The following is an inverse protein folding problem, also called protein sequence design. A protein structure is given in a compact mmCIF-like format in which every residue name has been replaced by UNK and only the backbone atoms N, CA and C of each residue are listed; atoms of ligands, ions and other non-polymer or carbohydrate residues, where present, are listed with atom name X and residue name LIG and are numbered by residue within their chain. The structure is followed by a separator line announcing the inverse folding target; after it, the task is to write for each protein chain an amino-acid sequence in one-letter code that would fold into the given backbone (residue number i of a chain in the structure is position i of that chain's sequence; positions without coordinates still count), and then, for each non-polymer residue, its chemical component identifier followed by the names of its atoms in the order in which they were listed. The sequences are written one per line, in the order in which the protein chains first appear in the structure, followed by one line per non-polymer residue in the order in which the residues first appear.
data_IF_685496708286
#
_entry.id   IF_685496708286
#
_cell.length_a   1.000
_cell.length_b   1.000
_cell.length_c   1.000
_cell.angle_alpha   90.00
_cell.angle_beta   90.00
_cell.angle_gamma   90.00
#
_symmetry.space_group_name_H-M   'P 1'
#
loop_
_entity.id
_entity.type
_entity.pdbx_description
1 polymer ?
#
# COMPACT_ATOMS: atom_id res chain seq x y z
N UNK A 1 8.39 -15.83 -6.09
CA UNK A 1 6.97 -15.39 -5.66
C UNK A 1 7.87 -13.68 -5.42
N UNK A 2 6.38 -13.14 -5.75
CA UNK A 2 6.47 -11.26 -5.64
C UNK A 2 6.88 -10.48 -4.31
N UNK A 3 7.80 -9.80 -4.02
CA UNK A 3 8.16 -9.41 -3.20
C UNK A 3 7.44 -7.73 -2.98
N UNK A 4 7.24 -7.76 -1.50
CA UNK A 4 6.54 -6.57 -1.12
C UNK A 4 7.37 -5.34 -0.44
N UNK A 5 7.80 -4.01 -1.04
CA UNK A 5 8.52 -2.98 -0.35
C UNK A 5 6.95 -2.62 0.47
N UNK A 6 6.84 -2.55 1.46
CA UNK A 6 5.99 -1.48 2.38
C UNK A 6 6.55 -0.68 2.63
N UNK A 7 6.21 0.89 1.98
CA UNK A 7 6.52 2.21 2.72
C UNK A 7 5.56 2.42 3.16
N UNK A 8 5.84 2.96 4.64
CA UNK A 8 4.57 3.45 5.79
C UNK A 8 5.34 4.67 6.50
N UNK A 9 4.33 5.31 6.92
CA UNK A 9 4.37 6.84 6.87
C UNK A 9 3.07 7.78 7.45
N UNK A 10 3.28 8.82 7.86
CA UNK A 10 2.35 9.60 7.99
C UNK A 10 1.99 10.53 6.59
N UNK A 11 1.28 11.13 6.26
CA UNK A 11 1.22 11.68 4.97
C UNK A 11 2.24 12.74 4.95
N UNK A 12 2.70 13.56 4.00
CA UNK A 12 3.52 14.17 3.67
C UNK A 12 4.94 13.66 4.24
N UNK A 13 5.35 12.48 4.44
CA UNK A 13 6.72 12.21 4.45
C UNK A 13 7.71 11.92 3.09
N UNK A 14 7.39 12.34 1.66
CA UNK A 14 8.00 11.71 0.65
C UNK A 14 7.73 10.39 0.11
N UNK A 15 6.74 9.63 0.83
CA UNK A 15 6.70 8.15 0.42
C UNK A 15 6.28 8.37 -1.03
N UNK A 16 5.61 8.71 -1.70
CA UNK A 16 5.47 8.60 -3.05
C UNK A 16 6.84 8.81 -3.91
N UNK A 17 7.53 9.83 -3.39
CA UNK A 17 9.19 10.34 -4.37
C UNK A 17 9.95 9.48 -3.85
N UNK A 18 9.65 8.67 -2.78
CA UNK A 18 10.88 7.40 -2.56
C UNK A 18 10.47 6.54 -3.07
N UNK A 19 9.05 5.74 -3.38
CA UNK A 19 8.70 4.93 -4.10
C UNK A 19 9.06 5.22 -5.86
N UNK A 20 8.46 6.05 -6.18
CA UNK A 20 9.36 6.31 -7.34
C UNK A 20 10.64 6.55 -7.63
N UNK A 21 11.50 6.46 -7.15
CA UNK A 21 13.17 6.57 -7.14
C UNK A 21 13.02 4.88 -7.00
N UNK A 22 12.55 4.31 -6.17
CA UNK A 22 12.61 2.85 -5.55
C UNK A 22 12.34 2.16 -7.39
N UNK A 23 11.33 2.89 -7.99
CA UNK A 23 10.89 2.04 -9.12
C UNK A 23 11.54 1.94 -10.10
N UNK A 24 12.59 3.28 -10.14
CA UNK A 24 13.36 3.40 -11.37
C UNK A 24 14.31 2.26 -11.29
N UNK A 25 15.11 2.13 -10.08
CA UNK A 25 16.19 0.79 -9.83
C UNK A 25 15.87 -0.29 -9.51
N UNK A 26 14.77 -0.47 -9.54
CA UNK A 26 14.38 -1.75 -9.50
C UNK A 26 13.38 -2.37 -10.81
N UNK A 27 13.15 -4.05 -10.69
CA UNK A 27 11.85 -4.11 -11.26
C UNK A 27 10.35 -4.06 -10.76
N UNK A 28 10.00 -3.66 -10.12
CA UNK A 28 8.80 -3.52 -9.01
C UNK A 28 8.11 -2.19 -9.45
N UNK A 29 6.69 -2.73 -9.20
CA UNK A 29 6.08 -1.97 -9.91
C UNK A 29 5.52 -1.13 -8.66
N UNK A 30 5.00 0.78 -8.89
CA UNK A 30 4.90 1.23 -7.49
C UNK A 30 2.93 1.31 -7.87
N UNK A 31 3.02 1.00 -6.25
CA UNK A 31 0.89 0.87 -6.02
C UNK A 31 1.10 2.07 -4.77
N UNK A 32 0.83 2.91 -5.60
CA UNK A 32 0.54 4.32 -4.30
C UNK A 32 -0.78 4.15 -3.82
N UNK A 33 -0.79 4.60 -2.33
CA UNK A 33 -1.95 4.35 -1.57
C UNK A 33 -2.96 5.34 -2.40
N UNK A 34 -2.72 6.22 -2.75
CA UNK A 34 -4.23 6.95 -3.44
C UNK A 34 -4.84 6.35 -4.74
N UNK A 35 -3.83 5.31 -5.32
CA UNK A 35 -4.87 4.70 -6.74
C UNK A 35 -6.06 3.72 -6.36
N UNK A 36 -5.63 3.48 -5.57
CA UNK A 36 -7.20 2.44 -5.13
C UNK A 36 -8.37 3.55 -4.08
N UNK A 37 -7.88 4.63 -3.76
CA UNK A 37 -8.77 5.56 -3.13
C UNK A 37 -9.48 6.75 -4.33
N UNK A 38 -8.40 7.10 -5.63
CA UNK A 38 -8.64 8.00 -6.58
C UNK A 38 -10.33 6.93 -7.30
N UNK A 39 -9.73 5.52 -7.57
CA UNK A 39 -10.66 5.05 -8.43
C UNK A 39 -12.05 4.51 -7.35
N UNK A 40 -11.90 4.42 -6.43
CA UNK A 40 -13.25 4.27 -5.39
C UNK A 40 -13.84 5.52 -5.51
N UNK A 41 -12.76 6.46 -5.45
CA UNK A 41 -14.17 8.31 -5.38
C UNK A 41 -14.86 8.68 -6.31
N UNK A 42 -14.73 7.69 -7.77
CA UNK A 42 -15.84 8.00 -8.73
C UNK A 42 -17.08 7.09 -8.30
N UNK A 43 -17.05 6.45 -7.75
CA UNK A 43 -18.16 5.75 -6.96
C UNK A 43 -18.70 6.04 -5.43
N UNK A 44 -17.93 5.94 -4.47
CA UNK A 44 -17.97 5.93 -3.33
C UNK A 44 -16.89 7.40 -2.65
N UNK A 45 -17.76 8.18 -1.88
CA UNK A 45 -16.47 9.15 -1.48
C UNK A 45 -15.73 8.52 -0.21
N UNK A 46 -14.29 8.43 0.17
CA UNK A 46 -13.47 7.61 1.07
C UNK A 46 -13.94 7.97 2.24
N UNK A 47 -14.80 9.03 2.57
CA UNK A 47 -15.41 9.58 3.95
C UNK A 47 -16.36 8.47 4.26
N UNK A 48 -17.45 7.30 3.44
CA UNK A 48 -18.45 6.97 3.40
C UNK A 48 -17.58 5.63 4.00
N UNK A 49 -18.69 5.16 4.76
CA UNK A 49 -18.07 3.32 4.99
C UNK A 49 -17.80 2.53 3.82
N UNK A 50 -19.09 2.29 2.77
CA UNK A 50 -18.88 2.03 1.74
C UNK A 50 -17.19 2.22 0.45
N UNK A 51 -16.96 3.75 0.86
CA UNK A 51 -15.88 3.68 -0.17
C UNK A 51 -14.80 2.93 0.58
N UNK A 52 -14.75 3.20 2.32
CA UNK A 52 -13.22 3.04 2.72
C UNK A 52 -13.51 1.15 2.45
N UNK A 53 -14.78 0.65 2.36
CA UNK A 53 -14.55 -0.93 2.40
C UNK A 53 -14.49 -1.03 1.14
N UNK A 54 -14.57 -0.51 0.17
CA UNK A 54 -14.34 -1.31 -1.07
C UNK A 54 -12.72 -0.93 -1.46
N UNK A 55 -12.30 0.34 -0.84
CA UNK A 55 -10.51 0.07 -0.63
C UNK A 55 -9.98 -0.43 -0.16
N UNK A 56 -10.34 -0.92 0.94
CA UNK A 56 -9.66 -2.57 1.65
C UNK A 56 -9.93 -3.26 0.78
N UNK A 57 -10.57 -3.48 0.42
CA UNK A 57 -10.94 -4.84 0.02
C UNK A 57 -10.36 -4.78 -1.68
N UNK A 58 -10.32 -3.85 -2.37
CA UNK A 58 -9.29 -3.55 -3.61
C UNK A 58 -8.41 -3.82 -3.34
N UNK A 59 -7.38 -2.97 -2.38
CA UNK A 59 -5.59 -3.38 -2.03
C UNK A 59 -5.80 -5.30 -1.52
N UNK A 60 -6.29 -5.58 -1.01
CA UNK A 60 -6.40 -7.09 -0.11
C UNK A 60 -6.30 -7.39 -1.80
N UNK A 61 -7.04 -7.82 -2.52
CA UNK A 61 -7.28 -8.92 -3.52
C UNK A 61 -6.30 -8.04 -4.85
N UNK A 62 -6.27 -7.15 -4.81
CA UNK A 62 -5.03 -6.77 -5.52
C UNK A 62 -3.73 -7.38 -5.49
N UNK A 63 -3.39 -7.37 -3.94
CA UNK A 63 -1.70 -7.34 -3.69
C UNK A 63 -2.02 -9.45 -3.68
N UNK A 64 -3.13 -9.71 -3.22
CA UNK A 64 -3.03 -11.46 -3.33
C UNK A 64 -2.73 -12.08 -4.79
N UNK A 65 -3.46 -10.70 -6.09
CA UNK A 65 -3.47 -11.60 -7.23
C UNK A 65 -1.27 -11.33 -7.60
N UNK A 66 -1.16 -9.92 -6.81
CA UNK A 66 -0.01 -9.61 -7.20
C UNK A 66 1.24 -10.96 -6.87
N UNK A 67 0.75 -11.46 -5.64
CA UNK A 67 1.44 -12.64 -4.90
C UNK A 67 1.65 -13.59 -5.77
N UNK A 68 0.67 -13.67 -6.30
CA UNK A 68 0.53 -15.05 -7.72
C UNK A 68 0.66 -14.98 -8.62
N UNK A 69 0.76 -13.93 -9.05
CA UNK A 69 1.51 -13.63 -10.00
C UNK A 69 3.02 -13.61 -10.78
N UNK A 70 3.28 -13.80 -11.71
CA UNK A 70 4.95 -13.41 -11.97
C UNK A 70 5.45 -12.29 -11.65
N UNK A 71 5.09 -11.27 -11.85
CA UNK A 71 5.20 -10.04 -11.35
C UNK A 71 6.95 -10.02 -10.13
N UNK A 72 7.26 -9.20 -9.85
CA UNK A 72 9.17 -9.69 -9.69
C UNK A 72 8.25 -9.15 -7.79
N UNK A 73 7.55 -7.53 -8.00
CA UNK A 73 7.50 -7.19 -6.83
C UNK A 73 6.63 -5.87 -6.72
N UNK A 74 6.23 -5.45 -5.57
CA UNK A 74 5.18 -4.20 -5.58
C UNK A 74 5.72 -3.21 -4.37
N UNK A 75 6.11 -2.16 -4.68
CA UNK A 75 6.50 -1.49 -4.14
C UNK A 75 5.07 -0.55 -3.42
N UNK A 76 4.21 -0.41 -2.06
CA UNK A 76 3.14 0.06 -1.66
C UNK A 76 3.44 1.13 -0.65
N UNK A 77 2.92 2.16 -0.88
CA UNK A 77 2.96 3.24 -0.20
C UNK A 77 1.75 3.07 0.76
N UNK A 78 1.61 3.56 1.49
CA UNK A 78 0.68 2.95 2.84
C UNK A 78 0.38 3.96 4.08
N UNK A 79 -0.71 4.75 4.04
CA UNK A 79 -0.15 5.82 5.23
C UNK A 79 -1.36 4.91 6.55
N UNK A 80 -0.24 5.05 7.88
CA UNK A 80 -0.73 4.78 8.66
C UNK A 80 -0.84 5.06 10.06
N UNK A 81 -1.89 4.99 10.70
CA UNK A 81 -2.09 6.14 12.00
C UNK A 81 -2.31 5.08 13.11
N UNK A 82 -0.82 4.87 13.59
CA UNK A 82 -0.51 3.97 14.25
C UNK A 82 -1.27 4.05 15.64
N UNK A 83 -2.11 5.08 15.82
CA UNK A 83 -3.35 5.17 17.05
C UNK A 83 -4.17 4.77 16.45
N UNK A 84 -4.90 3.85 15.34
CA UNK A 84 -5.81 3.30 14.94
C UNK A 84 -5.69 1.74 15.25
N UNK A 85 -6.30 1.09 15.64
CA UNK A 85 -6.23 -0.48 15.80
C UNK A 85 -6.17 -0.91 14.54
N UNK A 86 -7.14 -0.63 13.85
CA UNK A 86 -7.30 -1.05 12.64
C UNK A 86 -6.38 -0.91 11.24
N UNK A 87 -5.82 0.26 11.55
CA UNK A 87 -4.61 0.41 10.10
C UNK A 87 -3.79 -0.74 10.81
N UNK A 88 -3.26 -0.79 12.10
CA UNK A 88 -1.94 -1.71 12.36
C UNK A 88 -2.77 -3.33 12.20
N UNK A 89 -3.68 -3.32 11.70
CA UNK A 89 -4.35 -4.94 11.01
C UNK A 89 -4.32 -4.84 10.43
N UNK A 90 -4.59 -3.65 8.98
CA UNK A 90 -4.62 -3.74 7.40
C UNK A 90 -3.12 -4.16 7.66
N UNK A 91 -2.10 -3.45 8.14
CA UNK A 91 -0.63 -3.69 7.71
C UNK A 91 -0.41 -5.08 7.97
N UNK A 92 -0.57 -5.75 8.65
CA UNK A 92 -0.46 -7.59 9.11
C UNK A 92 -1.38 -8.30 8.30
N UNK A 93 -2.10 -7.63 7.71
CA UNK A 93 -3.20 -8.32 6.79
C UNK A 93 -2.38 -8.80 5.04
N UNK A 94 -1.89 -6.86 5.01
CA UNK A 94 -0.82 -6.79 3.67
C UNK A 94 0.38 -7.60 3.75
N UNK A 95 1.03 -7.55 4.88
CA UNK A 95 2.23 -8.35 5.16
C UNK A 95 2.23 -10.15 4.53
N UNK A 96 1.05 -10.28 5.38
CA UNK A 96 0.79 -11.70 4.96
C UNK A 96 0.56 -11.88 3.85
N UNK A 97 -0.12 -10.92 2.67
CA UNK A 97 -0.21 -11.53 1.32
C UNK A 97 1.24 -11.87 0.12
N UNK A 98 2.26 -11.05 0.61
CA UNK A 98 3.57 -11.49 -0.23
C UNK A 98 4.37 -11.22 0.96
N UNK A 99 5.89 -11.80 -0.02
CA UNK A 99 7.30 -12.16 0.74
C UNK A 99 7.32 -10.67 1.12
N UNK A 100 7.31 -10.15 2.41
CA UNK A 100 7.21 -9.05 2.38
C UNK A 100 8.92 -7.84 2.88
N UNK A 101 9.57 -7.30 2.58
CA UNK A 101 10.48 -6.01 3.03
C UNK A 101 9.74 -4.89 3.40
N UNK A 102 10.02 -4.92 4.60
CA UNK A 102 9.30 -3.08 5.14
C UNK A 102 10.32 -2.12 5.10
N UNK A 103 9.63 -1.12 4.49
CA UNK A 103 10.30 0.03 4.91
C UNK A 103 9.60 0.86 5.64
N UNK A 104 9.88 1.21 7.12
CA UNK A 104 9.02 2.43 7.66
C UNK A 104 9.95 3.55 7.75
N UNK A 105 9.44 4.45 6.92
CA UNK A 105 9.60 5.84 6.64
C UNK A 105 9.24 7.02 7.85
N UNK A 106 8.28 6.53 8.98
CA UNK A 106 8.40 7.47 10.09
C UNK A 106 9.63 7.32 10.46
N UNK A 107 10.62 6.51 10.26
CA UNK A 107 11.91 7.51 11.20
C UNK A 107 12.56 8.06 10.13
N UNK A 108 12.16 8.46 9.21
CA UNK A 108 13.18 8.48 8.59
C UNK A 108 12.63 10.83 8.85
N UNK A 109 11.38 11.37 9.49
CA UNK A 109 10.96 12.74 10.12
C UNK A 109 12.03 12.98 10.72
#
# INVERSE_FOLDING_TARGET
MAKLIMITGPQAVGKMTVGQELEKITNFKLFHNHMTIDLVNNFFSYSTKEGREMVKMLRRDMLEFFAKSSIDGIIFTYVVNYDEEEDLKNVETYKKCLKTIMANFIMLN
#
